data_IF_162283722265
#
_entry.id   IF_162283722265
#
_cell.length_a   1.000
_cell.length_b   1.000
_cell.length_c   1.000
_cell.angle_alpha   90.00
_cell.angle_beta   90.00
_cell.angle_gamma   90.00
#
_symmetry.space_group_name_H-M   'P 1'
#
loop_
_entity.id
_entity.type
_entity.pdbx_description
1 polymer ?
#
# COMPACT_ATOMS: atom_id res chain seq x y z
N UNK A 1 -60.87 3.53 19.32
CA UNK A 1 -60.41 3.83 20.56
C UNK A 1 -58.32 3.10 19.63
N UNK A 2 -58.22 3.97 19.51
CA UNK A 2 -56.27 4.24 19.66
C UNK A 2 -55.52 2.88 19.28
N UNK A 3 -54.32 3.13 18.61
CA UNK A 3 -53.46 4.46 18.49
C UNK A 3 -52.80 3.84 16.88
N UNK A 4 -52.29 4.85 15.92
CA UNK A 4 -51.32 5.72 16.14
C UNK A 4 -49.83 4.93 15.75
N UNK A 5 -49.16 5.66 14.91
CA UNK A 5 -47.99 6.32 14.33
C UNK A 5 -46.88 4.88 14.15
N UNK A 6 -45.56 4.85 13.66
CA UNK A 6 -44.50 4.35 13.15
C UNK A 6 -44.52 3.25 12.19
N UNK A 7 -43.72 3.68 11.16
CA UNK A 7 -42.60 4.31 11.15
C UNK A 7 -42.15 4.21 8.78
N UNK A 8 -42.19 5.22 8.40
CA UNK A 8 -41.62 5.66 7.24
C UNK A 8 -40.78 4.81 7.40
N UNK A 9 -40.19 3.54 7.25
CA UNK A 9 -38.16 3.49 6.80
C UNK A 9 -37.87 3.97 6.01
N UNK A 10 -37.03 5.05 6.14
CA UNK A 10 -36.40 6.28 5.47
C UNK A 10 -35.27 5.57 5.22
N UNK A 11 -35.10 4.56 4.27
CA UNK A 11 -33.92 3.68 4.23
C UNK A 11 -32.45 4.69 3.37
N UNK A 12 -32.82 5.87 4.52
CA UNK A 12 -31.22 6.89 3.49
C UNK A 12 -30.66 5.81 3.51
N UNK A 13 -30.15 5.59 1.70
CA UNK A 13 -28.65 4.87 1.38
C UNK A 13 -27.61 6.03 1.33
N UNK A 14 -26.84 5.72 2.85
CA UNK A 14 -25.87 6.50 2.90
C UNK A 14 -25.35 5.73 1.88
N UNK A 15 -25.41 6.27 0.55
CA UNK A 15 -24.00 6.26 -0.21
C UNK A 15 -22.82 6.67 0.77
N UNK A 16 -21.95 5.67 1.12
CA UNK A 16 -20.89 5.74 1.31
C UNK A 16 -19.91 6.49 -0.03
N UNK A 17 -20.21 7.55 -0.04
CA UNK A 17 -18.72 8.30 -0.86
C UNK A 17 -18.11 7.87 -0.23
N UNK A 18 -17.23 6.97 -1.27
CA UNK A 18 -16.28 6.79 -1.12
C UNK A 18 -15.30 8.09 -1.70
N UNK A 19 -15.42 9.10 -0.08
CA UNK A 19 -14.36 10.08 -0.40
C UNK A 19 -12.65 9.32 -1.02
N UNK A 20 -12.42 9.88 -2.32
CA UNK A 20 -10.80 9.65 -2.86
C UNK A 20 -10.05 10.80 -1.90
N UNK A 21 -9.59 10.04 -1.07
CA UNK A 21 -8.75 10.73 0.37
C UNK A 21 -7.55 11.22 -0.30
N UNK A 22 -7.34 11.99 -1.26
CA UNK A 22 -6.04 12.39 -2.13
C UNK A 22 -5.27 12.84 -1.18
N UNK A 23 -4.49 11.58 -0.87
CA UNK A 23 -3.13 11.60 0.11
C UNK A 23 -2.19 12.44 -0.68
N UNK A 24 -1.77 13.79 0.42
CA UNK A 24 -0.44 14.43 -0.07
C UNK A 24 0.82 13.47 -0.10
N UNK A 25 1.88 14.08 -1.42
CA UNK A 25 3.25 13.02 -1.40
C UNK A 25 3.50 12.87 0.20
N UNK A 26 3.55 13.52 1.17
CA UNK A 26 4.20 13.55 2.21
C UNK A 26 3.71 12.55 3.18
N UNK A 27 2.20 12.62 3.11
CA UNK A 27 1.05 11.17 3.74
C UNK A 27 1.11 10.03 3.24
N UNK A 28 2.19 10.31 1.90
CA UNK A 28 2.46 8.40 1.01
C UNK A 28 3.44 8.07 1.35
N UNK A 29 4.53 9.30 1.88
CA UNK A 29 6.08 8.60 2.32
C UNK A 29 5.83 8.37 3.53
N UNK A 30 5.02 8.63 4.54
CA UNK A 30 4.88 8.32 5.69
C UNK A 30 4.28 6.87 5.91
N UNK A 31 2.83 6.84 5.11
CA UNK A 31 2.37 5.58 4.83
C UNK A 31 3.30 4.58 4.58
N UNK A 32 4.15 4.80 3.54
CA UNK A 32 5.08 3.79 3.33
C UNK A 32 6.41 3.40 4.52
N UNK A 33 6.61 4.22 5.18
CA UNK A 33 7.82 4.01 6.25
C UNK A 33 6.90 3.18 7.04
N UNK A 34 5.55 3.38 7.68
CA UNK A 34 4.75 2.71 8.73
C UNK A 34 4.87 1.03 7.87
N UNK A 35 4.35 1.37 6.77
CA UNK A 35 4.47 -0.32 6.45
C UNK A 35 5.23 -1.00 6.13
N UNK A 36 6.33 -0.17 5.90
CA UNK A 36 8.22 -0.84 5.70
C UNK A 36 8.92 -1.38 7.12
N UNK A 37 8.03 -0.23 8.53
CA UNK A 37 9.17 -0.91 9.76
C UNK A 37 7.93 -2.04 10.31
N UNK A 38 6.40 -1.89 9.77
CA UNK A 38 5.43 -3.16 10.77
C UNK A 38 6.07 -4.29 9.26
N UNK A 39 6.47 -4.41 8.25
CA UNK A 39 7.01 -5.41 7.25
C UNK A 39 8.05 -5.96 7.96
N UNK A 40 9.02 -5.08 8.72
CA UNK A 40 10.56 -5.34 8.67
C UNK A 40 10.65 -5.95 10.32
N UNK A 41 9.52 -6.01 11.11
CA UNK A 41 9.26 -6.48 12.61
C UNK A 41 8.33 -7.11 12.91
N UNK A 42 7.40 -7.71 11.84
CA UNK A 42 6.48 -8.63 11.97
C UNK A 42 7.26 -10.28 11.58
N UNK A 43 6.75 -11.10 12.65
CA UNK A 43 7.59 -12.75 12.12
C UNK A 43 6.78 -13.22 11.05
N UNK A 44 5.49 -12.59 10.77
CA UNK A 44 4.48 -12.73 9.47
C UNK A 44 4.71 -12.09 8.23
N UNK A 45 4.26 -12.93 7.04
CA UNK A 45 4.10 -11.65 6.20
C UNK A 45 2.71 -10.78 6.46
N UNK A 46 2.54 -9.45 6.13
CA UNK A 46 1.49 -9.16 6.14
C UNK A 46 0.97 -8.72 5.20
N UNK A 47 -0.41 -8.21 5.35
CA UNK A 47 -1.42 -7.48 3.72
C UNK A 47 -0.52 -7.21 3.14
N UNK A 48 -0.40 -7.29 1.75
CA UNK A 48 -0.10 -7.05 0.82
C UNK A 48 -0.41 -5.15 0.30
N UNK A 49 0.52 -3.96 -0.01
CA UNK A 49 0.32 -2.74 0.07
C UNK A 49 0.48 -2.54 -1.63
N UNK A 50 -0.42 -2.90 -2.15
CA UNK A 50 0.11 -2.86 -3.70
C UNK A 50 -0.57 -1.53 -4.36
N UNK A 51 -1.24 -0.76 -3.57
CA UNK A 51 -1.96 0.34 -4.23
C UNK A 51 -1.06 1.69 -4.13
N UNK A 52 -0.76 1.62 -2.30
CA UNK A 52 0.39 2.15 -1.54
C UNK A 52 1.86 2.33 -2.48
N UNK A 53 2.54 1.20 -3.12
CA UNK A 53 3.48 0.21 -4.04
C UNK A 53 3.49 1.66 -5.37
N UNK A 54 2.07 1.40 -6.23
CA UNK A 54 2.08 1.85 -7.48
C UNK A 54 1.88 3.28 -6.83
N UNK A 55 1.31 3.88 -6.38
CA UNK A 55 1.41 5.25 -5.81
C UNK A 55 2.49 6.09 -5.71
N UNK A 56 3.54 5.42 -4.91
CA UNK A 56 5.04 5.72 -4.95
C UNK A 56 5.79 5.65 -5.50
N UNK A 57 5.28 4.28 -6.60
CA UNK A 57 6.18 4.14 -7.60
C UNK A 57 5.88 5.55 -8.69
N UNK A 58 4.89 5.75 -9.29
CA UNK A 58 3.98 6.69 -9.90
C UNK A 58 4.81 8.40 -9.45
N UNK A 59 4.70 8.41 -8.05
CA UNK A 59 4.90 9.72 -7.46
C UNK A 59 6.61 10.06 -7.67
N UNK A 60 7.51 8.84 -7.37
CA UNK A 60 8.95 8.66 -7.78
C UNK A 60 9.25 8.94 -9.56
N UNK A 61 8.57 8.38 -10.32
CA UNK A 61 8.84 8.28 -11.50
C UNK A 61 8.11 10.36 -11.88
N UNK A 62 7.04 10.94 -11.40
CA UNK A 62 7.05 12.11 -11.80
C UNK A 62 8.30 12.95 -10.97
N UNK A 63 8.61 12.93 -10.19
CA UNK A 63 9.53 13.49 -9.29
C UNK A 63 11.33 13.38 -10.05
N UNK A 64 11.25 12.41 -10.61
CA UNK A 64 12.56 12.04 -11.85
C UNK A 64 11.97 13.13 -12.88
N UNK A 65 11.34 13.11 -13.55
CA UNK A 65 10.63 14.00 -14.51
C UNK A 65 10.90 15.59 -14.40
N UNK A 66 10.91 16.00 -13.09
CA UNK A 66 11.25 17.35 -13.03
C UNK A 66 12.62 17.99 -12.97
N UNK A 67 12.59 18.55 -14.07
CA UNK A 67 14.07 18.96 -14.90
C UNK A 67 14.70 19.66 -13.95
N UNK A 68 15.33 19.42 -12.82
CA UNK A 68 15.86 20.25 -11.80
C UNK A 68 17.72 20.85 -12.02
N UNK A 69 17.49 22.77 -12.54
CA UNK A 69 18.73 22.94 -12.71
C UNK A 69 20.08 22.28 -12.52
N UNK A 70 20.98 21.76 -13.11
CA UNK A 70 22.27 21.48 -12.48
C UNK A 70 22.88 22.32 -11.29
N UNK A 71 23.80 22.13 -9.89
CA UNK A 71 24.33 23.17 -9.68
C UNK A 71 23.29 23.84 -8.36
N UNK A 72 22.09 23.32 -8.92
CA UNK A 72 21.38 24.40 -7.86
C UNK A 72 21.48 23.24 -6.37
N UNK A 73 21.49 23.98 -4.99
CA UNK A 73 21.51 23.28 -4.31
C UNK A 73 19.56 22.10 -3.43
N UNK A 74 18.74 22.89 -4.20
CA UNK A 74 17.50 22.55 -4.32
C UNK A 74 17.41 21.27 -4.76
N UNK A 75 18.17 21.33 -6.21
CA UNK A 75 18.52 20.06 -7.34
C UNK A 75 19.09 18.54 -6.28
N UNK A 76 20.01 19.07 -5.60
CA UNK A 76 20.72 18.01 -4.85
C UNK A 76 19.57 17.11 -3.26
N UNK A 77 18.92 18.37 -3.00
CA UNK A 77 18.55 17.57 -1.44
C UNK A 77 16.88 17.33 -2.34
N UNK A 78 16.56 17.40 -3.37
CA UNK A 78 15.51 16.91 -4.63
C UNK A 78 16.24 14.93 -5.04
N UNK A 79 17.24 15.01 -5.20
CA UNK A 79 17.60 13.91 -5.62
C UNK A 79 17.66 13.04 -4.24
N UNK A 80 18.55 13.41 -3.28
CA UNK A 80 18.36 12.76 -1.98
C UNK A 80 17.47 12.59 -1.30
N UNK A 81 16.47 13.03 -1.56
CA UNK A 81 15.22 12.66 -1.40
C UNK A 81 14.61 11.45 -2.01
N UNK A 82 14.31 11.52 -3.23
CA UNK A 82 14.30 10.42 -4.30
C UNK A 82 14.98 9.04 -3.87
N UNK A 83 16.21 9.10 -3.94
CA UNK A 83 17.05 8.44 -3.17
C UNK A 83 16.57 7.53 -2.23
N UNK A 84 16.42 8.39 -0.71
CA UNK A 84 15.70 8.23 0.63
C UNK A 84 14.65 6.91 -0.15
N UNK A 85 13.69 7.26 -0.69
CA UNK A 85 12.27 6.98 -0.55
C UNK A 85 12.41 5.49 -1.28
N UNK A 86 13.21 5.67 -2.75
CA UNK A 86 13.94 4.30 -3.33
C UNK A 86 14.35 3.33 -2.61
N UNK A 87 15.03 3.90 -1.96
CA UNK A 87 15.75 2.64 -0.58
C UNK A 87 14.74 2.33 0.62
N UNK A 88 13.67 3.04 0.69
CA UNK A 88 12.89 2.60 2.20
C UNK A 88 11.61 1.31 0.89
N UNK A 89 11.12 2.26 -0.25
CA UNK A 89 10.52 0.98 -0.87
C UNK A 89 11.54 -0.41 -1.30
N UNK A 90 12.13 -0.27 -1.86
CA UNK A 90 13.38 -1.68 -2.43
C UNK A 90 13.19 -2.18 -0.94
N UNK A 91 13.48 -1.63 0.27
CA UNK A 91 13.99 -2.36 1.64
C UNK A 91 12.65 -3.00 2.38
N UNK A 92 11.01 -2.58 1.53
CA UNK A 92 9.76 -3.09 1.67
C UNK A 92 9.95 -3.97 1.13
N UNK A 93 9.97 -3.94 0.04
CA UNK A 93 9.38 -5.17 -1.30
C UNK A 93 10.74 -6.46 -0.96
N UNK A 94 12.28 -6.10 -0.80
CA UNK A 94 12.73 -7.15 -0.73
C UNK A 94 12.33 -8.05 1.02
N UNK A 95 12.38 -7.59 2.00
CA UNK A 95 11.83 -7.84 3.07
C UNK A 95 10.43 -8.92 3.00
N UNK A 96 9.75 -8.00 2.02
CA UNK A 96 8.54 -9.07 1.76
C UNK A 96 8.38 -10.63 1.01
N UNK A 97 9.51 -10.12 -0.16
CA UNK A 97 10.30 -11.84 -0.98
C UNK A 97 10.79 -12.45 0.01
N UNK A 98 11.86 -12.20 0.88
CA UNK A 98 12.60 -13.04 1.95
C UNK A 98 11.42 -13.57 2.83
N UNK A 99 10.54 -13.15 3.17
CA UNK A 99 9.22 -13.86 4.28
C UNK A 99 8.83 -14.76 3.28
N UNK A 100 8.48 -14.16 1.62
CA UNK A 100 7.44 -15.41 1.10
C UNK A 100 8.58 -16.95 0.91
N UNK A 101 9.32 -16.61 0.23
CA UNK A 101 10.39 -17.32 -0.10
C UNK A 101 10.81 -18.49 1.41
N UNK A 102 10.91 -17.80 2.36
CA UNK A 102 11.21 -18.64 3.56
C UNK A 102 9.99 -19.43 3.97
N UNK A 103 8.59 -19.18 3.55
CA UNK A 103 7.88 -19.36 4.11
C UNK A 103 6.81 -19.83 2.83
N UNK A 104 6.98 -19.86 1.72
CA UNK A 104 6.62 -20.49 0.80
C UNK A 104 5.23 -21.05 0.97
N UNK A 105 5.25 -22.51 0.98
CA UNK A 105 4.08 -23.64 1.27
C UNK A 105 3.26 -23.21 1.85
N UNK A 106 3.28 -22.57 3.28
CA UNK A 106 2.47 -21.74 4.10
C UNK A 106 1.74 -20.87 3.21
N UNK A 107 2.67 -19.93 2.85
CA UNK A 107 2.06 -18.76 2.00
C UNK A 107 1.10 -19.10 1.24
N UNK A 108 1.16 -19.62 0.34
CA UNK A 108 0.20 -20.31 -0.64
C UNK A 108 -0.90 -20.93 0.03
N UNK A 109 -0.55 -22.23 0.80
CA UNK A 109 -1.81 -22.56 1.47
C UNK A 109 -3.11 -20.99 1.89
N UNK A 110 -2.44 -20.19 2.74
CA UNK A 110 -3.20 -19.09 3.67
C UNK A 110 -4.17 -18.18 2.52
N UNK A 111 -3.18 -18.17 1.50
CA UNK A 111 -3.95 -17.83 0.08
C UNK A 111 -4.76 -18.17 -0.53
N UNK A 112 -4.94 -19.68 -0.33
CA UNK A 112 -5.60 -20.02 -1.08
C UNK A 112 -6.95 -20.54 -0.03
N UNK A 113 -6.69 -20.25 1.05
CA UNK A 113 -7.84 -21.05 2.22
C UNK A 113 -8.49 -19.64 2.64
N UNK A 114 -7.98 -18.28 1.76
CA UNK A 114 -8.61 -16.90 2.02
C UNK A 114 -10.06 -17.07 1.73
N UNK A 115 -10.93 -16.34 2.51
CA UNK A 115 -12.30 -16.02 2.18
C UNK A 115 -12.32 -15.74 1.22
N UNK A 116 -13.66 -15.36 -0.37
CA UNK A 116 -13.94 -14.19 -1.13
C UNK A 116 -14.18 -13.00 -0.69
N UNK A 117 -13.42 -11.88 -0.72
CA UNK A 117 -13.64 -10.55 -0.11
C UNK A 117 -12.28 -9.90 0.88
N UNK A 118 -11.89 -11.15 1.24
CA UNK A 118 -10.33 -10.78 2.24
C UNK A 118 -9.35 -10.17 1.50
N UNK A 119 -8.44 -9.76 2.28
CA UNK A 119 -7.68 -8.59 1.52
C UNK A 119 -6.20 -10.10 1.25
N UNK A 120 -5.78 -9.35 0.30
CA UNK A 120 -4.77 -10.55 -0.26
C UNK A 120 -3.26 -10.48 0.27
N UNK A 121 -2.49 -11.45 0.61
CA UNK A 121 -1.12 -11.46 1.33
C UNK A 121 -0.34 -10.99 0.22
N UNK A 122 -0.43 -11.71 -1.18
CA UNK A 122 -0.20 -11.27 -2.21
C UNK A 122 -0.05 -10.47 -3.24
N UNK A 123 0.91 -9.60 -3.63
CA UNK A 123 0.81 -8.77 -4.50
C UNK A 123 0.68 -10.03 -6.03
N UNK A 124 -0.18 -9.57 -7.01
CA UNK A 124 -0.02 -10.40 -8.61
C UNK A 124 1.50 -10.85 -8.79
N UNK A 125 2.27 -9.96 -8.79
CA UNK A 125 3.97 -10.34 -8.74
C UNK A 125 4.56 -10.85 -7.95
N UNK A 126 4.57 -10.80 -6.72
CA UNK A 126 4.35 -11.71 -5.61
C UNK A 126 4.06 -13.36 -5.95
N UNK A 127 2.68 -13.51 -5.74
CA UNK A 127 2.18 -14.55 -6.57
C UNK A 127 2.98 -15.67 -7.69
N UNK A 128 3.11 -14.50 -8.69
CA UNK A 128 3.56 -15.14 -9.39
C UNK A 128 4.93 -15.63 -9.02
N UNK A 129 5.79 -14.77 -8.48
CA UNK A 129 7.16 -14.91 -7.88
C UNK A 129 7.11 -16.44 -6.90
N UNK A 130 5.91 -16.82 -6.18
CA UNK A 130 5.55 -17.99 -5.38
C UNK A 130 5.53 -19.00 -5.80
N UNK A 131 5.25 -18.89 -7.21
CA UNK A 131 4.77 -20.32 -8.38
C UNK A 131 5.99 -20.91 -9.05
N UNK A 132 7.06 -20.10 -9.12
CA UNK A 132 8.16 -20.35 -9.81
C UNK A 132 9.48 -21.38 -8.65
#
# INVERSE_FOLDING_TARGET
>A
MADALSEASDLSGAEESQEEDVLTPAELISRLEEAWLNEKFSPELLENKSELVECVMEQLTHMNLQRVKKGDLKASIHRMEIDRIRFVLSSFLRSRLQKIEKFFPHVLEKEKSRADGDPSFLSPQEFAFAKE
#
